data_IF_619670203575
#
_entry.id   IF_619670203575
#
_cell.length_a   1.000
_cell.length_b   1.000
_cell.length_c   1.000
_cell.angle_alpha   90.00
_cell.angle_beta   90.00
_cell.angle_gamma   90.00
#
_symmetry.space_group_name_H-M   'P 1'
#
loop_
_entity.id
_entity.type
_entity.pdbx_description
1 polymer ?
#
# COMPACT_ATOMS: atom_id res chain seq x y z
N UNK A 1 6.50 7.29 -5.31
CA UNK A 1 5.22 6.88 -4.19
C UNK A 1 4.48 5.81 -4.91
N UNK A 2 3.90 5.78 -5.79
CA UNK A 2 2.76 5.22 -6.35
C UNK A 2 3.08 3.33 -6.26
N UNK A 3 4.49 2.97 -6.65
CA UNK A 3 4.56 2.08 -6.56
C UNK A 3 4.48 1.29 -4.85
N UNK A 4 5.00 1.86 -4.31
CA UNK A 4 4.94 2.04 -2.83
C UNK A 4 3.64 2.31 -2.18
N UNK A 5 2.76 2.80 -2.69
CA UNK A 5 1.19 2.27 -1.89
C UNK A 5 0.38 1.53 -2.22
N UNK A 6 1.05 0.89 -3.48
CA UNK A 6 0.12 -0.57 -4.12
C UNK A 6 1.08 -1.88 -3.21
N UNK A 7 2.49 -1.67 -3.01
CA UNK A 7 2.88 -1.97 -2.28
C UNK A 7 2.63 -2.49 -0.51
N UNK A 8 2.34 -1.14 -0.28
CA UNK A 8 2.38 -1.19 1.36
C UNK A 8 0.84 -1.13 1.55
N UNK A 9 -0.19 -0.89 0.48
CA UNK A 9 -1.72 -0.11 0.91
C UNK A 9 -1.28 0.83 1.65
N UNK A 10 -0.39 1.56 1.63
CA UNK A 10 -0.61 2.68 2.92
C UNK A 10 -1.57 3.72 2.54
N UNK A 11 -2.28 4.54 3.49
CA UNK A 11 -2.91 5.56 3.26
C UNK A 11 -1.90 6.54 3.46
N UNK A 12 -1.99 7.92 2.39
CA UNK A 12 -1.35 8.91 1.85
C UNK A 12 -0.54 9.62 3.00
N UNK A 13 -1.47 9.58 4.47
CA UNK A 13 -1.21 10.45 5.16
C UNK A 13 -0.38 9.89 5.93
N UNK A 14 -0.43 8.62 6.22
CA UNK A 14 0.82 7.76 6.50
C UNK A 14 2.07 7.57 5.98
N UNK A 15 1.94 7.29 4.19
CA UNK A 15 2.95 7.40 3.44
C UNK A 15 4.12 8.39 3.47
N UNK A 16 3.51 9.84 4.10
CA UNK A 16 4.35 10.96 4.04
C UNK A 16 5.26 11.14 5.24
N UNK A 17 5.00 10.46 6.07
CA UNK A 17 5.13 10.61 7.80
C UNK A 17 6.64 9.75 8.05
N UNK A 18 6.68 8.62 6.50
CA UNK A 18 7.29 7.47 6.29
C UNK A 18 8.71 7.76 6.29
N UNK A 19 9.80 7.25 7.32
CA UNK A 19 10.99 7.16 6.85
C UNK A 19 11.79 6.33 5.99
N UNK A 20 12.97 6.83 6.26
CA UNK A 20 13.57 5.59 5.20
C UNK A 20 13.55 4.26 6.38
N UNK A 21 14.23 4.23 7.76
CA UNK A 21 14.31 3.16 8.20
C UNK A 21 13.25 2.27 8.42
N UNK A 22 12.00 3.25 8.10
CA UNK A 22 10.95 2.19 8.38
C UNK A 22 10.71 1.11 7.12
N UNK A 23 11.15 0.93 6.05
CA UNK A 23 11.23 0.43 5.47
C UNK A 23 12.13 -1.08 5.07
N UNK A 24 11.62 -2.22 5.09
CA UNK A 24 12.90 -3.17 5.65
C UNK A 24 12.89 -4.07 3.92
N UNK A 25 13.67 -3.94 3.33
CA UNK A 25 13.56 -4.39 2.00
C UNK A 25 14.39 -5.80 2.30
N UNK A 26 15.07 -6.09 2.69
CA UNK A 26 15.23 -7.82 3.15
C UNK A 26 14.45 -8.49 3.65
N UNK A 27 13.26 -8.17 4.45
CA UNK A 27 11.95 -8.76 4.56
C UNK A 27 10.61 -8.33 4.03
N UNK A 28 11.01 -7.53 2.87
CA UNK A 28 9.91 -6.87 2.02
C UNK A 28 8.77 -6.36 3.25
N UNK A 29 8.94 -5.48 3.93
CA UNK A 29 7.56 -4.74 4.97
C UNK A 29 8.08 -3.71 4.94
N UNK A 30 7.05 -2.95 5.15
CA UNK A 30 6.91 -1.45 6.06
C UNK A 30 6.31 -1.59 7.88
N UNK A 31 7.52 -0.70 8.80
CA UNK A 31 6.80 -0.99 9.76
C UNK A 31 6.38 0.74 10.11
N UNK A 32 4.48 0.40 10.35
CA UNK A 32 4.21 1.76 10.58
C UNK A 32 4.30 1.96 12.14
N UNK A 33 5.06 2.62 12.47
CA UNK A 33 5.28 2.93 14.25
C UNK A 33 4.64 4.25 14.45
N UNK A 34 3.06 4.22 14.97
CA UNK A 34 2.40 5.24 15.67
C UNK A 34 2.58 5.94 16.02
N UNK A 35 4.00 6.25 16.79
CA UNK A 35 5.34 7.39 17.65
C UNK A 35 5.27 8.11 16.57
N UNK A 36 5.56 7.93 15.48
CA UNK A 36 6.52 8.57 14.13
C UNK A 36 6.20 8.82 12.99
N UNK A 37 4.51 7.84 12.72
CA UNK A 37 4.31 8.01 11.07
C UNK A 37 2.10 8.15 11.70
N UNK A 38 2.02 8.99 10.91
CA UNK A 38 0.78 9.77 11.46
C UNK A 38 -0.21 8.00 10.49
N UNK A 39 -0.92 7.42 11.61
CA UNK A 39 -1.17 6.08 11.07
C UNK A 39 -2.55 6.94 11.88
N UNK A 40 -3.86 6.13 11.14
CA UNK A 40 -4.90 6.05 11.80
C UNK A 40 -5.40 6.00 13.43
N UNK A 41 -5.80 6.90 14.49
CA UNK A 41 -5.54 6.31 15.57
C UNK A 41 -4.45 5.88 16.18
N UNK A 42 -3.23 6.39 15.86
CA UNK A 42 -1.67 6.17 16.16
C UNK A 42 -1.31 4.88 16.51
N UNK A 43 -1.74 3.84 15.36
CA UNK A 43 -1.38 2.32 15.55
C UNK A 43 -0.29 2.17 15.44
N UNK A 44 0.33 1.10 16.20
CA UNK A 44 1.66 0.60 15.07
C UNK A 44 1.21 -0.81 14.30
N UNK A 45 2.00 -1.16 13.31
CA UNK A 45 1.31 -2.29 12.75
C UNK A 45 2.96 -2.48 11.41
N UNK A 46 3.23 -3.61 11.02
CA UNK A 46 3.38 -4.02 10.23
C UNK A 46 2.72 -4.44 8.81
N UNK A 47 3.36 -4.05 7.99
CA UNK A 47 3.08 -4.15 6.32
C UNK A 47 3.90 -5.45 5.52
N UNK A 48 3.59 -6.26 5.16
CA UNK A 48 4.48 -7.44 4.62
C UNK A 48 4.12 -6.92 2.69
N UNK A 49 4.78 -6.31 1.83
CA UNK A 49 4.45 -6.15 0.51
C UNK A 49 3.70 -7.36 -0.32
N UNK A 50 2.63 -6.45 -0.48
CA UNK A 50 1.41 -7.19 -1.47
C UNK A 50 2.13 -7.22 -2.35
N UNK A 51 1.73 -8.68 -3.26
CA UNK A 51 1.64 -9.68 -4.66
C UNK A 51 1.77 -8.45 -5.66
N UNK A 52 2.01 -7.33 -5.88
CA UNK A 52 1.74 -6.39 -7.28
C UNK A 52 2.80 -6.78 -8.23
N UNK A 53 3.92 -7.49 -8.55
CA UNK A 53 4.75 -7.66 -9.02
C UNK A 53 6.45 -6.73 -8.85
N UNK A 54 7.01 -7.80 -9.44
CA UNK A 54 8.60 -7.51 -9.26
C UNK A 54 9.04 -5.93 -9.51
N UNK A 55 8.19 -5.44 -10.30
CA UNK A 55 8.73 -4.30 -10.69
C UNK A 55 8.07 -2.74 -9.86
N UNK A 56 7.26 -3.14 -9.74
CA UNK A 56 6.65 -2.50 -8.19
C UNK A 56 7.63 -1.87 -7.15
N UNK A 57 8.26 -3.90 -7.00
CA UNK A 57 9.14 -3.31 -5.59
C UNK A 57 10.62 -3.21 -6.42
N UNK A 58 11.29 -2.78 -7.56
CA UNK A 58 12.22 -2.60 -7.91
C UNK A 58 12.57 -1.01 -7.82
N UNK A 59 11.10 -0.38 -8.52
CA UNK A 59 10.73 1.23 -8.53
C UNK A 59 10.93 1.42 -7.09
N UNK A 60 10.64 0.61 -5.55
CA UNK A 60 10.94 0.85 -4.38
C UNK A 60 12.21 1.17 -4.08
N UNK A 61 13.12 0.34 -4.26
CA UNK A 61 14.30 -0.23 -4.15
C UNK A 61 15.15 1.16 -5.08
N UNK A 62 15.21 1.14 -5.98
CA UNK A 62 15.26 2.09 -6.67
C UNK A 62 15.47 3.76 -5.94
N UNK A 63 14.51 4.10 -5.30
CA UNK A 63 14.07 5.12 -4.85
C UNK A 63 14.92 5.34 -4.06
N UNK A 64 14.74 4.36 -2.75
CA UNK A 64 15.36 4.25 -1.79
C UNK A 64 16.97 4.07 -1.84
N UNK A 65 17.23 3.57 -3.42
CA UNK A 65 18.92 3.63 -3.38
C UNK A 65 19.11 4.99 -3.95
N UNK A 66 18.62 5.34 -4.63
CA UNK A 66 19.01 7.26 -4.95
C UNK A 66 18.90 7.93 -3.69
N UNK A 67 17.82 8.08 -2.59
CA UNK A 67 17.57 8.41 -1.64
C UNK A 67 19.13 8.67 -0.69
N UNK A 68 19.80 7.10 -0.92
CA UNK A 68 20.48 6.84 0.13
C UNK A 68 22.12 7.07 -0.54
N UNK A 69 22.36 7.08 -1.62
CA UNK A 69 23.80 6.81 -2.60
C UNK A 69 23.93 8.32 -3.51
N UNK A 70 22.70 8.85 -3.88
CA UNK A 70 22.65 10.40 -4.36
C UNK A 70 22.64 11.51 -3.78
N UNK A 71 21.71 11.08 -2.89
CA UNK A 71 21.23 12.30 -1.76
C UNK A 71 21.57 12.09 -0.25
N UNK A 72 22.18 11.20 -0.08
CA UNK A 72 22.65 11.04 1.30
C UNK A 72 22.01 11.03 2.38
N UNK A 73 20.84 10.62 2.41
CA UNK A 73 19.72 10.48 3.46
C UNK A 73 19.74 9.15 3.80
N UNK A 74 19.65 9.24 5.43
CA UNK A 74 20.22 8.57 6.81
C UNK A 74 18.09 8.00 6.57
N UNK A 75 18.36 6.91 7.81
CA UNK A 75 17.30 6.30 8.32
C UNK A 75 15.85 6.89 8.64
N UNK A 76 17.13 8.18 9.51
CA UNK A 76 15.78 9.57 9.82
C UNK A 76 15.22 10.34 8.99
N UNK A 77 15.61 10.07 7.48
CA UNK A 77 15.39 11.71 6.78
C UNK A 77 13.74 10.61 6.09
N UNK A 78 13.12 11.51 5.57
CA UNK A 78 11.45 10.76 4.94
C UNK A 78 11.75 10.56 3.83
N UNK A 79 11.05 9.33 3.55
CA UNK A 79 10.63 8.40 2.60
C UNK A 79 10.47 8.78 1.24
N UNK A 80 9.63 10.13 1.29
CA UNK A 80 8.89 10.86 0.38
C UNK A 80 9.21 12.05 0.85
N UNK A 81 10.60 12.77 0.58
CA UNK A 81 10.85 14.05 0.48
C UNK A 81 9.89 15.62 0.35
N UNK A 82 9.84 16.60 0.36
CA UNK A 82 9.15 17.50 -0.41
C UNK A 82 10.31 18.14 -1.61
N UNK A 83 9.51 18.50 -2.43
CA UNK A 83 9.82 19.02 -3.44
C UNK A 83 10.51 20.27 -2.80
N UNK A 84 12.17 20.74 -2.84
CA UNK A 84 12.51 21.87 -2.59
C UNK A 84 12.30 23.06 -3.76
N UNK A 85 11.56 23.85 -3.47
CA UNK A 85 11.80 25.22 -4.22
C UNK A 85 12.04 26.15 -4.03
N UNK A 86 12.68 27.01 -5.20
CA UNK A 86 13.50 28.09 -5.22
C UNK A 86 13.66 28.88 -6.31
N UNK A 87 14.43 29.95 -6.43
CA UNK A 87 14.55 31.04 -7.52
C UNK A 87 15.30 30.01 -8.40
N UNK A 88 14.40 30.21 -9.77
CA UNK A 88 15.06 29.47 -10.96
C UNK A 88 15.84 30.03 -11.90
N UNK A 89 16.74 29.81 -12.94
CA UNK A 89 17.38 30.25 -13.72
C UNK A 89 16.46 31.92 -14.55
N UNK A 90 15.28 31.80 -14.81
CA UNK A 90 14.31 32.17 -14.97
C UNK A 90 14.09 33.86 -14.27
N UNK A 91 14.62 33.40 -12.71
CA UNK A 91 13.54 34.68 -10.96
C UNK A 91 12.22 34.26 -11.13
N UNK A 92 11.94 33.17 -11.34
CA UNK A 92 10.91 32.79 -11.01
C UNK A 92 10.82 31.25 -10.86
N UNK A 93 9.94 30.96 -9.49
CA UNK A 93 9.84 29.43 -8.44
C UNK A 93 10.39 28.62 -9.21
N UNK A 94 10.71 28.00 -9.05
CA UNK A 94 11.03 26.55 -9.64
C UNK A 94 11.33 25.41 -9.06
N UNK A 95 11.37 23.71 -9.21
CA UNK A 95 11.89 22.77 -8.27
C UNK A 95 13.17 22.58 -9.00
N UNK A 96 14.09 22.77 -7.17
CA UNK A 96 15.44 22.90 -7.66
C UNK A 96 16.59 21.82 -6.56
N UNK A 97 15.47 20.73 -6.46
CA UNK A 97 15.66 19.89 -6.07
C UNK A 97 14.44 19.17 -4.96
N UNK A 98 15.00 18.27 -3.65
CA UNK A 98 14.43 17.84 -2.73
C UNK A 98 15.06 18.15 -1.28
N UNK A 99 14.00 18.02 -0.30
CA UNK A 99 14.23 18.73 0.99
C UNK A 99 13.97 17.74 2.26
N UNK A 100 15.17 17.97 3.81
CA UNK A 100 14.98 16.50 4.08
C UNK A 100 13.94 16.53 5.03
N UNK A 101 12.82 17.24 4.49
CA UNK A 101 11.59 17.08 5.56
C UNK A 101 10.05 16.23 4.84
N UNK A 102 9.51 15.96 5.30
CA UNK A 102 7.96 15.42 4.40
C UNK A 102 7.43 16.49 4.09
N UNK A 103 6.46 16.27 3.04
CA UNK A 103 5.11 17.21 2.81
C UNK A 103 5.01 17.30 3.37
N UNK A 104 4.08 19.14 3.75
CA UNK A 104 2.63 19.33 5.11
C UNK A 104 1.80 18.72 4.97
N UNK A 105 0.96 18.49 4.05
CA UNK A 105 -0.13 17.90 3.78
C UNK A 105 -0.55 16.64 3.00
N UNK A 106 -1.49 15.84 3.41
CA UNK A 106 -1.50 14.63 2.38
C UNK A 106 -1.86 15.01 1.20
N UNK A 107 -2.85 16.56 0.38
CA UNK A 107 -3.19 16.60 -0.26
C UNK A 107 -2.17 16.86 -1.26
N UNK A 108 -0.90 16.93 -1.19
CA UNK A 108 0.12 17.18 -2.08
C UNK A 108 0.61 15.79 -3.06
N UNK A 109 0.31 14.82 -1.92
CA UNK A 109 1.34 13.70 -2.42
C UNK A 109 -0.18 12.84 -3.56
N UNK A 110 -1.72 13.32 -2.77
CA UNK A 110 -2.92 12.77 -3.76
C UNK A 110 -2.61 13.51 -5.03
N UNK A 111 -2.45 14.64 -4.93
CA UNK A 111 -2.34 15.70 -6.30
C UNK A 111 -0.86 14.91 -7.12
N UNK A 112 0.17 14.49 -6.53
CA UNK A 112 1.41 13.94 -7.22
C UNK A 112 0.57 12.69 -8.07
N UNK A 113 -0.16 12.08 -7.51
CA UNK A 113 -0.92 10.69 -7.58
C UNK A 113 -1.53 10.96 -8.64
N UNK A 114 -2.90 11.45 -8.10
CA UNK A 114 -3.74 12.09 -9.64
C UNK A 114 -2.98 12.23 -10.65
N UNK A 115 -2.28 12.97 -10.78
CA UNK A 115 -1.83 13.68 -12.08
C UNK A 115 -0.93 12.59 -12.94
N UNK A 116 -0.09 11.68 -12.16
CA UNK A 116 0.46 10.19 -12.76
C UNK A 116 -0.53 9.45 -13.66
N UNK A 117 -1.45 9.60 -13.33
CA UNK A 117 -2.41 8.59 -14.10
C UNK A 117 -3.07 9.57 -14.97
N UNK A 118 -3.23 10.71 -15.06
CA UNK A 118 -3.52 11.69 -16.17
C UNK A 118 -2.31 11.64 -17.21
N UNK A 119 -1.00 11.95 -16.72
CA UNK A 119 0.08 11.78 -17.42
C UNK A 119 0.18 10.45 -18.50
N UNK A 120 -0.18 9.39 -17.74
CA UNK A 120 -0.35 8.32 -18.35
C UNK A 120 -1.89 8.18 -19.44
N UNK A 121 -2.67 8.98 -19.40
CA UNK A 121 -3.80 9.42 -19.88
C UNK A 121 -4.86 8.05 -19.83
N UNK A 122 -4.93 7.96 -18.38
CA UNK A 122 -5.83 7.02 -17.01
C UNK A 122 -6.54 8.49 -16.51
N UNK A 123 -7.76 7.94 -16.14
CA UNK A 123 -8.83 8.84 -15.49
C UNK A 123 -7.91 9.08 -14.09
N UNK A 124 -8.28 9.85 -13.17
CA UNK A 124 -7.62 10.83 -12.10
C UNK A 124 -7.97 9.72 -10.55
N UNK A 125 -7.31 9.05 -10.79
CA UNK A 125 -7.82 8.05 -9.62
C UNK A 125 -6.99 8.41 -8.26
N UNK A 126 -7.66 8.42 -6.98
CA UNK A 126 -7.15 8.73 -5.94
C UNK A 126 -6.55 8.15 -5.28
N UNK A 127 -5.63 8.74 -4.43
CA UNK A 127 -4.52 7.17 -3.35
C UNK A 127 -5.68 6.28 -3.07
N UNK A 128 -7.23 6.47 -2.75
CA UNK A 128 -7.63 5.22 -1.56
C UNK A 128 -8.25 4.45 -2.66
N UNK A 129 -8.61 4.74 -3.31
CA UNK A 129 -8.44 3.43 -4.54
C UNK A 129 -7.70 2.58 -4.84
N UNK A 130 -6.20 2.62 -4.13
CA UNK A 130 -5.34 1.57 -4.28
C UNK A 130 -5.51 0.59 -3.15
N UNK A 131 -6.28 0.64 -1.92
CA UNK A 131 -7.10 0.04 -1.15
C UNK A 131 -8.04 -1.11 -1.08
N UNK A 132 -8.78 -0.31 -2.17
CA UNK A 132 -10.29 -0.84 -2.93
C UNK A 132 -9.36 -2.05 -3.71
N UNK A 133 -8.18 -1.77 -4.71
CA UNK A 133 -8.01 -2.57 -5.66
C UNK A 133 -7.12 -3.78 -5.05
N UNK A 134 -6.42 -3.70 -3.78
CA UNK A 134 -5.47 -4.68 -2.94
C UNK A 134 -7.14 -5.46 -2.20
N UNK A 135 -8.41 -4.86 -1.72
CA UNK A 135 -9.48 -5.94 -1.21
C UNK A 135 -9.20 -6.20 -2.49
N UNK A 136 -9.65 -5.97 -3.82
CA UNK A 136 -10.56 -6.84 -4.49
C UNK A 136 -9.43 -8.25 -5.19
N UNK A 137 -8.42 -7.86 -5.26
CA UNK A 137 -7.19 -8.54 -5.53
C UNK A 137 -7.07 -9.87 -4.23
N UNK A 138 -7.49 -9.73 -2.80
CA UNK A 138 -8.08 -10.63 -2.31
C UNK A 138 -8.90 -11.94 -2.86
N UNK A 139 -9.19 -11.62 -3.21
CA UNK A 139 -10.53 -12.64 -4.09
C UNK A 139 -9.77 -13.80 -5.05
N UNK A 140 -8.28 -13.32 -5.63
CA UNK A 140 -7.34 -13.53 -6.53
C UNK A 140 -6.84 -14.63 -5.74
N UNK A 141 -6.22 -14.09 -4.92
CA UNK A 141 -4.65 -14.56 -3.71
C UNK A 141 -5.48 -15.71 -2.78
N UNK A 142 -6.31 -15.29 -1.84
CA UNK A 142 -6.92 -15.82 -0.91
C UNK A 142 -7.24 -16.81 -0.82
N UNK A 143 -7.23 -18.21 -0.32
CA UNK A 143 -7.80 -19.36 -0.68
C UNK A 143 -8.89 -19.74 0.54
N UNK A 144 -8.00 -19.60 1.79
CA UNK A 144 -8.52 -19.94 3.16
C UNK A 144 -8.94 -18.74 3.84
N UNK A 145 -9.87 -18.92 4.94
CA UNK A 145 -10.19 -17.99 5.92
C UNK A 145 -8.97 -17.02 6.26
N UNK A 146 -8.15 -18.04 6.62
CA UNK A 146 -6.61 -17.50 7.23
C UNK A 146 -5.72 -16.66 6.36
N UNK A 147 -6.32 -16.69 4.98
CA UNK A 147 -5.10 -16.26 3.91
C UNK A 147 -5.97 -14.40 3.97
N UNK A 148 -7.39 -14.80 3.97
CA UNK A 148 -7.84 -13.60 4.09
C UNK A 148 -7.91 -12.51 5.44
N UNK A 149 -7.72 -13.26 6.66
CA UNK A 149 -7.23 -12.67 8.13
C UNK A 149 -5.61 -12.16 7.55
N UNK A 150 -4.95 -12.80 7.33
CA UNK A 150 -3.35 -12.11 6.92
C UNK A 150 -3.75 -11.12 5.91
N UNK A 151 -4.60 -10.95 4.76
CA UNK A 151 -4.57 -9.82 3.84
C UNK A 151 -5.43 -8.93 4.65
N UNK A 152 -6.23 -8.63 5.17
CA UNK A 152 -6.84 -8.10 5.95
C UNK A 152 -6.13 -7.05 7.12
N UNK A 153 -5.55 -8.07 8.03
CA UNK A 153 -4.41 -7.44 9.28
C UNK A 153 -3.15 -7.02 8.50
N UNK A 154 -2.54 -7.38 7.31
CA UNK A 154 -1.91 -6.23 6.78
C UNK A 154 -2.43 -5.31 6.17
N UNK A 155 -3.55 -5.07 5.83
CA UNK A 155 -3.76 -3.13 5.89
C UNK A 155 -3.92 -2.61 6.53
N UNK A 156 -3.85 -3.16 7.72
CA UNK A 156 -3.52 -2.15 9.25
C UNK A 156 -4.77 -2.42 9.98
N UNK A 157 -6.01 -3.41 9.47
CA UNK A 157 -7.67 -3.25 10.04
C UNK A 157 -7.30 -4.74 10.88
N UNK A 158 -7.97 -4.21 12.56
CA UNK A 158 -8.28 -5.35 13.24
C UNK A 158 -9.32 -5.83 13.33
N UNK A 159 -10.14 -6.19 12.33
CA UNK A 159 -11.58 -7.17 12.39
C UNK A 159 -11.51 -7.24 10.85
N UNK A 160 -11.52 -8.31 10.59
CA UNK A 160 -11.70 -9.29 8.63
C UNK A 160 -13.27 -8.81 8.34
N UNK A 161 -13.87 -8.39 9.65
CA UNK A 161 -15.10 -8.21 9.00
C UNK A 161 -15.40 -6.86 8.59
N UNK A 162 -14.82 -6.01 8.96
CA UNK A 162 -14.35 -4.89 8.12
C UNK A 162 -13.98 -5.13 6.43
N UNK A 163 -13.12 -5.81 6.34
CA UNK A 163 -12.88 -6.37 4.86
C UNK A 163 -14.27 -7.19 4.20
N UNK A 164 -14.18 -7.69 4.82
CA UNK A 164 -15.80 -8.46 4.33
C UNK A 164 -17.12 -8.11 4.51
N UNK A 165 -17.52 -6.65 5.23
CA UNK A 165 -18.27 -6.02 5.27
C UNK A 165 -18.60 -5.14 4.33
N UNK A 166 -17.00 -4.22 3.87
CA UNK A 166 -17.02 -3.14 3.12
C UNK A 166 -17.16 -3.37 1.86
N UNK A 167 -16.49 -4.89 1.54
CA UNK A 167 -16.57 -4.84 0.14
C UNK A 167 -17.73 -6.31 -0.79
N UNK A 168 -18.71 -6.28 0.02
CA UNK A 168 -20.20 -5.92 -0.04
C UNK A 168 -20.53 -7.57 -0.87
N UNK A 169 -21.82 -7.64 -0.64
CA UNK A 169 -22.62 -9.24 -1.16
C UNK A 169 -22.18 -9.40 -1.94
N UNK A 170 -21.97 -10.86 -2.34
CA UNK A 170 -21.90 -11.75 -3.57
C UNK A 170 -23.16 -11.29 -4.46
N UNK A 171 -23.16 -11.29 -5.79
CA UNK A 171 -24.13 -10.37 -6.61
C UNK A 171 -24.90 -11.85 -6.92
N UNK A 172 -26.19 -11.70 -6.77
CA UNK A 172 -26.87 -13.03 -6.57
C UNK A 172 -26.51 -14.00 -7.55
N UNK A 173 -26.42 -13.38 -9.05
CA UNK A 173 -26.15 -14.18 -10.40
C UNK A 173 -24.68 -14.91 -10.53
N UNK A 174 -23.51 -14.60 -9.39
CA UNK A 174 -22.31 -14.69 -9.66
C UNK A 174 -22.36 -16.13 -8.23
N UNK A 175 -23.26 -15.41 -7.24
CA UNK A 175 -23.60 -16.45 -5.95
C UNK A 175 -24.36 -18.01 -6.35
N UNK A 176 -24.87 -17.74 -7.13
CA UNK A 176 -25.48 -18.75 -8.01
C UNK A 176 -24.59 -19.94 -8.77
N UNK A 177 -23.88 -19.13 -9.52
CA UNK A 177 -22.65 -19.71 -10.37
C UNK A 177 -21.63 -19.97 -9.41
N UNK A 178 -21.45 -19.94 -8.45
CA UNK A 178 -20.79 -20.13 -6.83
C UNK A 178 -21.27 -21.58 -6.32
N UNK A 179 -22.55 -21.72 -6.19
CA UNK A 179 -23.44 -22.80 -5.82
C UNK A 179 -23.01 -23.90 -6.41
N UNK A 180 -23.36 -23.38 -7.66
CA UNK A 180 -23.29 -24.62 -8.64
C UNK A 180 -22.09 -24.88 -8.59
N UNK A 181 -20.93 -24.17 -9.15
CA UNK A 181 -19.70 -24.70 -8.90
C UNK A 181 -19.20 -25.55 -7.46
N UNK A 182 -19.59 -25.52 -6.19
CA UNK A 182 -20.02 -25.96 -5.06
C UNK A 182 -20.02 -27.32 -5.44
N UNK A 183 -21.35 -27.69 -5.91
CA UNK A 183 -21.86 -28.67 -5.95
C UNK A 183 -21.29 -29.97 -6.72
N UNK A 184 -20.65 -29.05 -8.02
CA UNK A 184 -19.99 -29.91 -9.22
C UNK A 184 -18.82 -30.72 -8.39
N UNK A 185 -17.99 -29.48 -7.26
CA UNK A 185 -16.67 -29.66 -6.63
C UNK A 185 -16.73 -31.08 -5.36
N UNK A 186 -17.95 -31.35 -5.23
CA UNK A 186 -18.07 -32.54 -4.33
C UNK A 186 -17.67 -32.30 -2.58
N UNK A 187 -17.82 -32.92 -1.93
CA UNK A 187 -17.46 -32.73 -0.53
C UNK A 187 -15.85 -32.54 -0.80
N UNK A 188 -15.62 -31.69 0.17
CA UNK A 188 -14.27 -31.39 0.39
C UNK A 188 -13.23 -32.43 0.60
N UNK A 189 -12.09 -32.65 0.09
CA UNK A 189 -11.49 -33.64 0.20
C UNK A 189 -10.78 -32.77 1.95
N UNK A 190 -10.80 -34.17 2.69
CA UNK A 190 -10.57 -34.22 4.60
C UNK A 190 -9.00 -34.49 4.71
N UNK A 191 -8.14 -34.04 3.44
CA UNK A 191 -6.94 -33.63 3.68
C UNK A 191 -6.08 -32.66 3.64
N UNK A 192 -6.70 -31.17 3.82
CA UNK A 192 -5.80 -30.08 4.41
C UNK A 192 -6.24 -29.90 5.85
N UNK A 193 -5.47 -30.39 6.96
CA UNK A 193 -5.42 -30.23 8.15
C UNK A 193 -5.46 -28.93 8.42
N UNK A 194 -6.67 -28.30 9.23
CA UNK A 194 -7.03 -27.71 10.36
C UNK A 194 -5.73 -28.32 11.16
N UNK A 195 -4.21 -27.58 11.40
CA UNK A 195 -3.63 -27.70 12.67
C UNK A 195 -4.03 -26.00 13.40
N UNK A 196 -5.02 -26.25 14.35
CA UNK A 196 -5.45 -25.79 14.77
C UNK A 196 -4.36 -25.54 16.09
N UNK A 197 -3.55 -24.35 15.90
CA UNK A 197 -2.49 -24.59 17.16
C UNK A 197 -3.38 -23.68 18.18
N UNK A 198 -3.24 -24.21 19.62
CA UNK A 198 -3.65 -23.50 20.71
C UNK A 198 -3.67 -21.92 20.79
#
# INVERSE_FOLDING_TARGET
MIAFLFLSGSREGAAITLRLGHVDLVNSCVNFDGRSVDTKFGKSFTTAFYPMGRECEQVVRDWIAELRFQHHFSDSDPLFPKTRVGLGSSRRFSAVGIDRSPWKSPSSAAKIFKQAFVDAGLPPFSPHRVRDTLAELAKDHCRTPEDYKAWSQNMGHDDVLTTFRSYGSVAPGRQVDLMARFRKRGPLDSVDDFDVIE
#
